data_IF_482654502230
#
_entry.id   IF_482654502230
#
_cell.length_a   1.000
_cell.length_b   1.000
_cell.length_c   1.000
_cell.angle_alpha   90.00
_cell.angle_beta   90.00
_cell.angle_gamma   90.00
#
_symmetry.space_group_name_H-M   'P 1'
#
loop_
_entity.id
_entity.type
_entity.pdbx_description
1 polymer ?
#
# COMPACT_ATOMS: atom_id res chain seq x y z
N UNK A 1 13.12 -40.15 -7.10
CA UNK A 1 12.45 -39.43 -6.24
C UNK A 1 12.24 -38.68 -7.51
N UNK A 2 11.04 -38.14 -8.01
CA UNK A 2 10.80 -37.71 -10.01
C UNK A 2 10.03 -36.22 -8.96
N UNK A 3 10.72 -35.11 -9.49
CA UNK A 3 10.54 -33.38 -9.56
C UNK A 3 9.51 -33.29 -10.38
N UNK A 4 8.18 -33.38 -10.18
CA UNK A 4 7.37 -33.05 -10.32
C UNK A 4 7.29 -31.70 -11.05
N UNK A 5 7.76 -31.00 -12.06
CA UNK A 5 7.83 -29.97 -13.02
C UNK A 5 6.39 -29.50 -12.63
N UNK A 6 6.02 -28.62 -11.35
CA UNK A 6 5.08 -27.64 -11.54
C UNK A 6 5.07 -26.88 -12.44
N UNK A 7 4.24 -27.04 -13.60
CA UNK A 7 3.77 -26.05 -14.70
C UNK A 7 2.99 -25.40 -13.51
N UNK A 8 2.65 -24.27 -13.24
CA UNK A 8 1.55 -22.94 -12.65
C UNK A 8 0.48 -22.90 -13.83
N UNK A 9 -0.31 -24.22 -13.40
CA UNK A 9 -1.92 -24.40 -13.96
C UNK A 9 -1.98 -22.83 -14.33
N UNK A 10 -3.17 -22.89 -15.18
CA UNK A 10 -3.84 -21.05 -15.83
C UNK A 10 -4.33 -20.74 -13.85
N UNK A 11 -4.83 -21.46 -13.38
CA UNK A 11 -5.55 -21.39 -12.09
C UNK A 11 -4.56 -20.80 -11.25
N UNK A 12 -3.91 -21.34 -10.63
CA UNK A 12 -2.83 -20.66 -9.95
C UNK A 12 -2.15 -19.57 -10.47
N UNK A 13 -2.17 -19.25 -12.01
CA UNK A 13 -1.72 -17.47 -12.37
C UNK A 13 -3.04 -16.69 -12.01
N UNK A 14 -4.00 -17.02 -11.56
CA UNK A 14 -5.29 -16.67 -11.52
C UNK A 14 -5.70 -16.34 -10.10
N UNK A 15 -5.02 -17.28 -9.18
CA UNK A 15 -4.69 -16.96 -7.90
C UNK A 15 -4.14 -15.99 -7.80
N UNK A 16 -2.93 -15.91 -8.26
CA UNK A 16 -1.59 -14.88 -7.92
C UNK A 16 -1.84 -13.22 -8.40
N UNK A 17 -2.76 -12.82 -9.32
CA UNK A 17 -3.37 -11.65 -9.58
C UNK A 17 -4.09 -11.39 -9.05
N UNK A 18 -5.05 -12.52 -8.36
CA UNK A 18 -6.10 -11.67 -7.38
C UNK A 18 -5.66 -11.55 -6.15
N UNK A 19 -4.47 -11.93 -5.83
CA UNK A 19 -3.54 -11.20 -4.35
C UNK A 19 -2.72 -10.26 -4.80
N UNK A 20 -2.61 -10.15 -6.07
CA UNK A 20 -2.07 -8.80 -6.62
C UNK A 20 -2.66 -7.74 -6.37
N UNK A 21 -4.21 -8.15 -7.24
CA UNK A 21 -5.43 -6.88 -7.37
C UNK A 21 -5.75 -6.28 -5.75
N UNK A 22 -5.53 -7.39 -4.67
CA UNK A 22 -6.52 -7.19 -3.30
C UNK A 22 -5.12 -6.31 -2.50
N UNK A 23 -4.25 -6.89 -3.03
CA UNK A 23 -2.94 -6.01 -2.36
C UNK A 23 -2.90 -4.54 -3.07
N UNK A 24 -2.86 -4.33 -4.08
CA UNK A 24 -3.18 -3.02 -4.93
C UNK A 24 -3.86 -2.56 -4.02
N UNK A 25 -5.56 -2.87 -3.79
CA UNK A 25 -6.57 -2.16 -3.37
C UNK A 25 -6.47 -1.61 -2.37
N UNK A 26 -5.62 -2.42 -1.22
CA UNK A 26 -5.32 -2.13 0.39
C UNK A 26 -4.11 -1.03 0.06
N UNK A 27 -3.17 -0.86 -1.09
CA UNK A 27 -2.28 0.15 -0.98
C UNK A 27 -3.00 1.89 -1.09
N UNK A 28 -4.13 1.58 -2.14
CA UNK A 28 -4.98 2.45 -2.75
C UNK A 28 -5.97 3.07 -2.00
N UNK A 29 -5.97 2.08 -0.63
CA UNK A 29 -6.61 2.68 0.54
C UNK A 29 -5.90 3.70 1.52
N UNK A 30 -4.60 3.18 1.74
CA UNK A 30 -3.52 3.87 2.09
C UNK A 30 -3.31 5.51 1.46
N UNK A 31 -3.77 5.05 0.19
CA UNK A 31 -3.14 6.53 -0.29
C UNK A 31 -4.39 7.03 -0.53
N UNK A 32 -5.24 6.89 -0.41
CA UNK A 32 -7.05 7.26 -0.12
C UNK A 32 -6.78 8.16 0.94
N UNK A 33 -6.63 7.69 1.88
CA UNK A 33 -6.62 8.14 3.52
C UNK A 33 -5.77 9.18 3.61
N UNK A 34 -3.83 8.99 3.18
CA UNK A 34 -3.14 9.99 2.98
C UNK A 34 -3.60 11.38 2.56
N UNK A 35 -4.25 11.03 1.48
CA UNK A 35 -4.80 12.28 0.70
C UNK A 35 -5.55 13.24 1.65
N UNK A 36 -6.47 12.31 2.14
CA UNK A 36 -7.50 12.61 2.79
C UNK A 36 -6.66 13.88 4.01
N UNK A 37 -6.23 12.79 4.44
CA UNK A 37 -5.53 13.60 5.91
C UNK A 37 -4.42 15.07 5.31
N UNK A 38 -3.72 14.86 4.28
CA UNK A 38 -2.92 16.04 4.02
C UNK A 38 -4.16 16.84 3.49
N UNK A 39 -5.14 16.86 2.57
CA UNK A 39 -6.08 17.71 1.87
C UNK A 39 -6.86 18.58 3.64
N UNK A 40 -7.42 17.71 4.48
CA UNK A 40 -8.12 18.43 5.58
C UNK A 40 -6.77 19.35 6.27
N UNK A 41 -5.80 18.74 6.73
CA UNK A 41 -4.99 19.33 7.37
C UNK A 41 -4.28 20.61 6.92
N UNK A 42 -4.17 20.71 5.57
CA UNK A 42 -3.66 22.10 4.93
C UNK A 42 -5.23 22.94 4.96
N UNK A 43 -6.17 22.09 4.80
CA UNK A 43 -7.37 23.36 5.09
C UNK A 43 -7.62 23.86 6.19
N UNK A 44 -6.98 23.19 7.50
CA UNK A 44 -7.45 23.61 8.69
C UNK A 44 -6.20 24.63 8.90
N UNK A 45 -5.22 24.31 8.77
CA UNK A 45 -3.81 25.26 8.22
C UNK A 45 -4.39 26.62 7.54
N UNK A 46 -5.46 26.69 6.62
CA UNK A 46 -5.32 27.99 5.76
C UNK A 46 -6.45 28.68 5.98
N UNK A 47 -7.20 28.13 7.13
CA UNK A 47 -8.00 28.93 7.43
C UNK A 47 -7.78 29.81 8.99
N UNK A 48 -7.90 31.11 8.78
CA UNK A 48 -7.58 32.13 9.88
C UNK A 48 -8.43 31.84 11.58
N UNK A 49 -9.35 31.55 11.02
CA UNK A 49 -10.18 31.18 12.30
C UNK A 49 -9.71 30.22 13.14
N UNK A 50 -8.92 29.50 12.86
CA UNK A 50 -8.73 28.12 13.71
C UNK A 50 -7.47 28.21 14.19
N UNK A 51 -6.95 29.08 14.46
CA UNK A 51 -5.69 29.88 15.71
C UNK A 51 -5.23 28.30 16.18
N UNK A 52 -6.33 28.43 17.34
CA UNK A 52 -6.24 27.14 18.08
C UNK A 52 -5.95 26.07 17.81
N UNK A 53 -6.10 25.82 16.73
CA UNK A 53 -6.65 24.50 16.21
C UNK A 53 -5.68 24.14 15.26
N UNK A 54 -4.71 25.05 15.15
CA UNK A 54 -3.55 25.12 14.02
C UNK A 54 -2.29 23.92 14.26
N UNK A 55 -2.31 23.62 15.34
CA UNK A 55 -1.26 22.29 15.88
C UNK A 55 -2.02 20.83 15.11
N UNK A 56 -3.61 20.76 15.16
CA UNK A 56 -3.76 19.32 14.62
C UNK A 56 -3.87 19.26 13.54
N UNK A 57 -4.18 20.60 12.45
CA UNK A 57 -3.68 21.24 10.91
C UNK A 57 -2.00 20.30 10.96
N UNK A 58 -0.92 20.71 11.28
CA UNK A 58 -0.13 20.01 11.40
C UNK A 58 0.01 18.62 11.52
N UNK A 59 -0.18 18.28 12.42
CA UNK A 59 -0.53 17.03 13.06
C UNK A 59 -0.85 16.05 11.80
N UNK A 60 -2.25 16.43 11.06
CA UNK A 60 -2.61 16.11 9.59
C UNK A 60 -1.96 15.56 9.07
N UNK A 61 -1.15 17.18 9.12
CA UNK A 61 0.21 16.90 7.51
C UNK A 61 0.95 15.85 8.00
N UNK A 62 1.47 16.03 9.07
CA UNK A 62 2.72 14.68 9.48
C UNK A 62 2.17 13.67 9.15
N UNK A 63 1.01 13.07 9.70
CA UNK A 63 0.32 11.72 9.59
C UNK A 63 -0.01 11.63 8.12
N UNK A 64 -0.11 12.00 7.70
CA UNK A 64 -0.45 11.88 5.64
C UNK A 64 0.45 11.08 5.80
N UNK A 65 2.39 11.78 5.26
CA UNK A 65 3.05 10.92 4.50
C UNK A 65 3.52 9.31 5.57
N UNK A 66 3.55 9.48 6.76
CA UNK A 66 3.54 7.94 8.10
C UNK A 66 2.48 7.33 7.05
N UNK A 67 0.80 7.29 7.00
CA UNK A 67 0.52 6.39 6.12
C UNK A 67 0.86 5.90 5.07
N UNK A 68 1.01 6.72 4.47
CA UNK A 68 1.79 6.35 2.66
C UNK A 68 2.35 6.20 2.66
N UNK A 69 4.05 5.78 3.81
CA UNK A 69 4.58 5.34 3.65
C UNK A 69 4.57 3.79 4.50
N UNK A 70 3.88 3.43 5.24
CA UNK A 70 3.39 2.43 5.69
C UNK A 70 2.70 1.43 4.50
N UNK A 71 1.27 2.23 3.88
CA UNK A 71 0.89 1.71 2.45
C UNK A 71 1.78 1.23 1.58
N UNK A 72 3.47 2.21 1.49
CA UNK A 72 4.21 1.48 0.27
C UNK A 72 5.21 0.14 0.64
N UNK A 73 5.32 0.61 1.82
CA UNK A 73 6.56 -0.62 2.44
C UNK A 73 5.31 -1.93 2.76
N UNK A 74 4.20 -2.27 2.62
CA UNK A 74 3.25 -2.90 2.58
C UNK A 74 2.96 -3.92 1.08
N UNK A 75 3.28 -2.82 0.47
CA UNK A 75 2.93 -3.12 -0.88
C UNK A 75 4.11 -3.53 -1.17
N UNK A 76 5.19 -2.81 -0.72
CA UNK A 76 7.03 -3.88 -1.42
C UNK A 76 7.12 -5.38 -0.98
N UNK A 77 6.57 -4.99 0.63
CA UNK A 77 6.83 -6.40 1.04
C UNK A 77 6.17 -7.60 0.30
N UNK A 78 4.74 -7.38 0.14
CA UNK A 78 3.81 -8.22 -0.76
C UNK A 78 3.97 -8.72 -2.20
N UNK A 79 4.94 -7.57 -2.67
CA UNK A 79 5.38 -8.06 -4.31
C UNK A 79 6.55 -8.38 -4.01
N UNK A 80 7.28 -8.11 -3.03
CA UNK A 80 8.64 -9.17 -2.53
C UNK A 80 8.35 -10.69 -2.49
N UNK A 81 7.62 -10.85 -1.68
CA UNK A 81 6.87 -12.04 -1.11
C UNK A 81 6.72 -13.08 -2.49
N UNK A 82 5.65 -12.47 -3.24
CA UNK A 82 5.50 -13.10 -4.48
C UNK A 82 6.45 -13.47 -5.40
N UNK A 83 7.42 -12.71 -5.49
CA UNK A 83 8.77 -12.97 -6.32
C UNK A 83 9.34 -13.98 -6.11
N UNK A 84 10.10 -14.33 -4.66
CA UNK A 84 10.52 -15.06 -4.33
C UNK A 84 9.86 -16.62 -4.69
N UNK A 85 8.83 -16.65 -4.47
CA UNK A 85 7.69 -18.24 -4.43
C UNK A 85 8.01 -18.32 -6.27
N UNK A 86 7.84 -17.31 -7.21
CA UNK A 86 7.39 -17.89 -8.40
C UNK A 86 8.81 -18.12 -9.08
N UNK A 87 9.92 -17.48 -8.80
CA UNK A 87 11.08 -17.40 -9.24
C UNK A 87 12.06 -18.76 -8.58
N UNK A 88 11.53 -19.30 -8.32
CA UNK A 88 12.43 -20.45 -7.60
C UNK A 88 12.29 -21.46 -8.44
N UNK A 89 12.60 -22.00 -9.80
CA UNK A 89 12.11 -22.18 -10.80
C UNK A 89 13.97 -22.20 -11.21
N UNK A 90 14.79 -23.33 -10.98
CA UNK A 90 16.20 -23.09 -11.75
C UNK A 90 15.95 -22.94 -13.08
N UNK A 91 16.57 -22.53 -14.14
CA UNK A 91 17.53 -22.44 -15.12
C UNK A 91 18.98 -22.26 -14.52
#
# INVERSE_FOLDING_TARGET
>A
MEFKEEELILRDYLAIDRTRLANERTFLAYFRTSIFFLGTGISVIHIEFFEEVTFLGWGLVCLSPIILTIGILRLFRVKKMIGKRVYKTPK
#
